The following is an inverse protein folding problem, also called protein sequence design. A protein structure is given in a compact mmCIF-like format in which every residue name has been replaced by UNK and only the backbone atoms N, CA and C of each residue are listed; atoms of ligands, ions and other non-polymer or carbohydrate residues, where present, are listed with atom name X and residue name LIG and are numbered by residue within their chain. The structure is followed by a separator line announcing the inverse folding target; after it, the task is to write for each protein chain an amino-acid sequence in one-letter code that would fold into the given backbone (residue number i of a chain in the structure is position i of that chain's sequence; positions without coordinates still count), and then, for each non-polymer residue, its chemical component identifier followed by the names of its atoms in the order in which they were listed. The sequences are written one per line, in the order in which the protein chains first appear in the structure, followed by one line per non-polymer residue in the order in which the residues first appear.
data_IF_491528424491
#
_entry.id   IF_491528424491
#
_cell.length_a   1.000
_cell.length_b   1.000
_cell.length_c   1.000
_cell.angle_alpha   90.00
_cell.angle_beta   90.00
_cell.angle_gamma   90.00
#
_symmetry.space_group_name_H-M   'P 1'
#
loop_
_entity.id
_entity.type
_entity.pdbx_description
1 polymer ?
#
# COMPACT_ATOMS: atom_id res chain seq x y z
N UNK A 1 -15.34 -11.32 3.60
CA UNK A 1 -15.29 -10.05 3.06
C UNK A 1 -14.16 -10.19 2.73
N UNK A 2 -13.15 -10.01 1.60
CA UNK A 2 -11.88 -9.56 1.57
C UNK A 2 -11.30 -8.23 1.28
N UNK A 3 -10.77 -8.09 2.22
CA UNK A 3 -10.15 -6.73 2.04
C UNK A 3 -9.40 -6.22 0.75
N UNK A 4 -10.17 -5.23 0.06
CA UNK A 4 -9.65 -4.86 -1.28
C UNK A 4 -7.76 -4.45 -1.69
N UNK A 5 -7.68 -3.92 -0.65
CA UNK A 5 -6.41 -3.25 -0.84
C UNK A 5 -5.67 -3.89 -0.20
N UNK A 6 -4.45 -3.72 -0.27
CA UNK A 6 -2.78 -4.88 0.36
C UNK A 6 -1.69 -3.93 0.43
N UNK A 7 -0.73 -3.10 1.38
CA UNK A 7 0.08 -2.41 1.57
C UNK A 7 1.28 -3.54 1.94
N UNK A 8 2.40 -2.60 1.01
CA UNK A 8 3.66 -2.72 1.21
C UNK A 8 4.85 -2.00 1.78
N UNK A 9 5.52 -1.82 2.54
CA UNK A 9 6.74 -1.33 2.63
C UNK A 9 7.92 -1.76 2.04
N UNK A 10 8.99 -1.27 1.81
CA UNK A 10 10.16 -1.88 0.38
C UNK A 10 11.18 -1.23 2.10
N UNK A 11 12.30 -2.89 2.66
CA UNK A 11 12.70 -2.82 3.14
C UNK A 11 13.88 -2.33 3.10
N UNK A 12 14.18 -1.95 1.95
CA UNK A 12 15.38 -0.82 1.01
C UNK A 12 15.49 0.35 0.85
N UNK A 13 14.16 0.99 0.36
CA UNK A 13 14.23 2.48 0.16
C UNK A 13 13.18 2.79 1.18
N UNK A 14 12.40 2.10 1.88
CA UNK A 14 11.42 2.50 3.46
C UNK A 14 10.15 3.58 2.41
N UNK A 15 9.79 2.95 0.96
CA UNK A 15 8.79 3.92 0.75
C UNK A 15 7.72 2.58 0.58
N UNK A 16 6.57 2.96 1.11
CA UNK A 16 5.16 2.40 1.28
C UNK A 16 4.37 3.19 -0.35
N UNK A 17 3.95 1.87 -0.55
CA UNK A 17 3.14 1.65 -1.81
C UNK A 17 1.85 0.65 -1.36
N UNK A 18 0.54 0.67 -2.11
CA UNK A 18 -0.29 -0.41 -2.47
C UNK A 18 -1.12 -0.58 -3.63
N UNK A 19 -1.62 -1.88 -3.44
CA UNK A 19 -1.88 -3.03 -4.73
C UNK A 19 -3.34 -3.13 -4.05
N UNK A 20 -4.11 -3.57 -5.53
CA UNK A 20 -5.55 -4.22 -5.33
C UNK A 20 -4.97 -5.44 -4.77
N UNK A 21 -6.22 -6.06 -4.23
CA UNK A 21 -5.68 -7.83 -3.45
C UNK A 21 -5.97 -8.49 -4.24
N UNK A 22 -6.67 -8.45 -5.01
CA UNK A 22 -7.62 -9.51 -5.84
C UNK A 22 -6.49 -9.35 -7.26
N UNK A 23 -5.80 -8.76 -8.13
CA UNK A 23 -4.95 -8.63 -8.67
C UNK A 23 -3.49 -9.18 -8.43
N UNK A 24 -3.30 -9.00 -6.73
CA UNK A 24 -2.48 -10.01 -6.27
C UNK A 24 -2.34 -11.12 -6.20
N UNK A 25 -3.46 -11.72 -5.78
CA UNK A 25 -3.90 -13.14 -5.50
C UNK A 25 -3.84 -13.71 -7.08
N UNK A 26 -4.42 -13.16 -8.06
CA UNK A 26 -4.39 -13.70 -9.86
C UNK A 26 -2.94 -13.56 -10.19
N UNK A 27 -2.23 -12.69 -10.09
CA UNK A 27 -0.74 -12.94 -10.10
C UNK A 27 0.01 -13.54 -9.53
N UNK A 28 -0.51 -13.87 -8.16
CA UNK A 28 0.64 -15.13 -7.76
C UNK A 28 0.13 -16.77 -8.30
N UNK A 29 -1.19 -16.91 -8.70
CA UNK A 29 -1.39 -18.08 -8.88
C UNK A 29 -0.55 -18.36 -10.39
N UNK A 30 -0.15 -17.44 -11.30
CA UNK A 30 0.35 -17.47 -12.59
C UNK A 30 2.11 -17.77 -12.25
N UNK A 31 2.30 -17.92 -10.86
CA UNK A 31 4.08 -17.92 -9.74
C UNK A 31 4.45 -16.29 -9.86
N UNK A 32 3.75 -15.16 -10.85
CA UNK A 32 4.41 -13.83 -10.34
C UNK A 32 4.72 -13.29 -8.84
N UNK A 33 5.86 -12.29 -8.46
CA UNK A 33 6.20 -12.01 -7.39
C UNK A 33 6.08 -10.30 -7.69
N UNK A 34 5.95 -9.48 -6.34
CA UNK A 34 5.61 -8.37 -6.20
C UNK A 34 7.43 -7.95 -6.17
N UNK A 35 7.92 -6.59 -6.76
CA UNK A 35 8.56 -5.60 -6.34
C UNK A 35 8.27 -4.66 -5.55
N UNK A 36 9.49 -3.51 -5.09
CA UNK A 36 9.19 -2.29 -5.00
C UNK A 36 9.35 -1.53 -6.22
N UNK A 37 8.02 -0.72 -6.64
CA UNK A 37 7.97 0.13 -7.54
C UNK A 37 9.41 1.33 -7.87
N UNK A 38 10.01 1.30 -6.53
CA UNK A 38 11.21 2.52 -6.80
C UNK A 38 12.05 2.36 -6.79
N UNK A 39 13.12 1.14 -6.57
CA UNK A 39 14.13 0.49 -6.34
C UNK A 39 14.34 -1.12 -7.04
N UNK A 40 13.21 -1.69 -7.03
CA UNK A 40 13.24 -2.78 -7.72
C UNK A 40 13.70 -3.93 -6.84
N UNK A 41 13.68 -3.58 -5.26
CA UNK A 41 14.10 -4.93 -4.59
C UNK A 41 12.69 -5.56 -4.17
N UNK A 42 13.45 -6.86 -4.44
CA UNK A 42 12.02 -7.90 -3.63
C UNK A 42 12.11 -8.00 -2.35
N UNK A 43 12.34 -7.23 -1.44
CA UNK A 43 12.21 -7.70 -0.03
C UNK A 43 11.45 -6.28 0.26
N UNK A 44 10.06 -7.03 0.86
CA UNK A 44 8.76 -6.03 1.03
C UNK A 44 8.38 -6.58 2.21
N UNK A 45 7.77 -5.95 3.29
CA UNK A 45 6.89 -5.90 4.11
C UNK A 45 5.50 -5.93 4.13
N UNK A 46 4.94 -6.51 4.48
CA UNK A 46 3.73 -7.06 4.12
C UNK A 46 3.12 -5.75 5.55
N UNK A 47 2.17 -4.88 4.99
CA UNK A 47 1.77 -4.11 6.63
C UNK A 47 0.47 -4.08 6.37
N UNK A 48 -0.26 -3.91 5.84
CA UNK A 48 -2.01 -3.99 6.02
C UNK A 48 -3.05 -4.19 5.07
N UNK A 49 -4.04 -5.02 5.42
CA UNK A 49 -5.28 -4.79 4.24
C UNK A 49 -6.15 -3.84 5.15
N UNK A 50 -7.15 -3.71 3.82
CA UNK A 50 -8.16 -2.66 4.47
C UNK A 50 -8.89 -2.33 3.06
N UNK A 51 -10.26 -2.30 2.85
CA UNK A 51 -11.12 -2.12 2.05
C UNK A 51 -11.17 -0.44 1.87
N UNK A 52 -10.09 0.68 2.72
CA UNK A 52 -10.02 1.40 2.49
C UNK A 52 -8.60 2.20 1.84
N UNK A 53 -8.71 3.04 1.09
CA UNK A 53 -7.40 3.31 0.86
C UNK A 53 -6.90 4.58 2.01
N UNK A 54 -8.21 5.48 2.55
CA UNK A 54 -7.85 6.10 3.85
C UNK A 54 -7.52 5.91 4.79
N UNK A 55 -7.86 4.46 4.96
CA UNK A 55 -7.02 3.88 6.52
C UNK A 55 -5.28 2.71 6.10
N UNK A 56 -5.02 3.12 4.50
CA UNK A 56 -4.14 2.34 4.26
C UNK A 56 -2.80 3.47 4.47
N UNK A 57 -3.35 4.23 3.35
CA UNK A 57 -2.14 6.01 3.34
C UNK A 57 -2.43 6.44 4.43
N UNK A 58 -2.32 6.24 5.82
CA UNK A 58 -2.86 7.15 6.75
C UNK A 58 -1.50 8.01 7.25
N UNK A 59 -0.05 7.81 6.45
CA UNK A 59 1.31 8.55 6.25
C UNK A 59 0.69 10.05 5.36
N UNK A 60 -0.29 9.87 4.82
CA UNK A 60 -0.66 10.97 3.84
C UNK A 60 -2.10 11.22 3.88
N UNK A 61 -3.17 11.32 5.25
CA UNK A 61 -3.55 11.50 5.67
C UNK A 61 -3.95 12.94 5.60
N UNK A 62 -5.17 13.52 5.12
CA UNK A 62 -5.37 15.44 5.00
C UNK A 62 -6.47 15.62 5.79
N UNK A 63 -6.14 16.60 6.83
CA UNK A 63 -7.59 16.99 7.71
C UNK A 63 -7.80 18.79 7.14
N UNK A 64 -8.67 18.63 7.34
CA UNK A 64 -9.02 20.38 7.72
C UNK A 64 -8.88 20.60 8.46
N UNK A 65 -8.39 21.70 8.98
CA UNK A 65 -8.29 22.71 10.09
C UNK A 65 -9.15 24.43 9.76
N UNK A 66 -9.87 25.00 10.13
CA UNK A 66 -9.47 26.21 9.99
C UNK A 66 -10.11 26.57 8.18
N UNK A 67 -10.54 25.61 7.85
CA UNK A 67 -11.14 26.00 6.13
C UNK A 67 -9.55 25.50 5.24
N UNK A 68 -8.25 25.38 6.08
CA UNK A 68 -7.18 24.87 4.98
C UNK A 68 -7.31 23.65 5.40
N UNK A 69 -6.15 23.09 4.15
CA UNK A 69 -6.47 21.38 4.49
C UNK A 69 -4.51 21.21 4.99
N UNK A 70 -4.85 20.35 5.67
CA UNK A 70 -3.26 20.13 6.56
C UNK A 70 -3.21 18.72 6.63
N UNK A 71 -2.10 18.15 6.46
CA UNK A 71 -1.47 17.08 6.49
C UNK A 71 -1.69 16.97 8.45
N UNK A 72 -2.14 15.80 8.18
CA UNK A 72 -2.56 15.23 9.59
C UNK A 72 -1.37 14.55 10.58
#
# INVERSE_FOLDING_TARGET
MQEIYTSYECKRCRKEFVLVTEDLEDHKHIGKYVVCPYCCNKELNKEKRSDSLKEIMKARSYKRKNGAIQQK
#
